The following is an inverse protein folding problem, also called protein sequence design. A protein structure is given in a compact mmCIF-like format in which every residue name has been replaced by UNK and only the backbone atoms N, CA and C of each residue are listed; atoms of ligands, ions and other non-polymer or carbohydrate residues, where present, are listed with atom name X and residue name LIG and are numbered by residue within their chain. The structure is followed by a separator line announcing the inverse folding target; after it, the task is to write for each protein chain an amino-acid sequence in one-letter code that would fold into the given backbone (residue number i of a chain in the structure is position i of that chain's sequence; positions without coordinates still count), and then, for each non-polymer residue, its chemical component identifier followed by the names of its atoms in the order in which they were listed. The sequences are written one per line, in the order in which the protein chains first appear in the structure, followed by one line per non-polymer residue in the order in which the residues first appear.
data_IF_632903234394
#
_entry.id   IF_632903234394
#
_cell.length_a   1.000
_cell.length_b   1.000
_cell.length_c   1.000
_cell.angle_alpha   90.00
_cell.angle_beta   90.00
_cell.angle_gamma   90.00
#
_symmetry.space_group_name_H-M   'P 1'
#
loop_
_entity.id
_entity.type
_entity.pdbx_description
1 polymer ?
#
# COMPACT_ATOMS: atom_id res chain seq x y z
N UNK A 1 13.02 8.73 5.02
CA UNK A 1 11.75 7.93 4.85
C UNK A 1 12.23 6.57 4.25
N UNK A 2 12.14 5.72 4.13
CA UNK A 2 12.92 4.80 2.84
C UNK A 2 11.54 4.51 1.76
N UNK A 3 10.37 4.41 2.55
CA UNK A 3 8.78 3.90 1.84
C UNK A 3 7.72 4.96 1.91
N UNK A 4 7.71 6.23 2.38
CA UNK A 4 7.06 7.49 2.01
C UNK A 4 6.15 6.96 3.67
N UNK A 5 6.10 6.65 4.19
CA UNK A 5 5.24 6.45 5.21
C UNK A 5 6.06 5.95 6.69
N UNK A 6 5.22 6.17 7.83
CA UNK A 6 5.90 6.03 8.99
C UNK A 6 5.42 4.59 9.44
N UNK A 7 6.55 3.94 10.37
CA UNK A 7 5.96 2.46 10.30
C UNK A 7 5.66 2.73 11.93
N UNK A 8 6.02 3.45 12.75
CA UNK A 8 4.92 3.63 14.37
C UNK A 8 3.89 4.52 14.22
N UNK A 9 3.73 5.27 13.29
CA UNK A 9 1.84 5.28 13.33
C UNK A 9 0.97 4.33 12.24
N UNK A 10 1.61 3.30 11.77
CA UNK A 10 0.70 2.07 11.48
C UNK A 10 0.35 1.22 12.37
N UNK A 11 1.88 1.06 12.99
CA UNK A 11 1.79 0.27 14.41
C UNK A 11 0.53 0.67 15.67
N UNK A 12 0.56 2.15 15.96
CA UNK A 12 -0.44 2.69 16.66
C UNK A 12 -1.77 2.44 16.01
N UNK A 13 -1.84 2.80 14.24
CA UNK A 13 -3.18 2.56 13.78
C UNK A 13 -3.66 1.06 13.92
N UNK A 14 -2.89 0.39 14.16
CA UNK A 14 -3.38 -1.24 13.68
C UNK A 14 -3.36 -1.21 15.24
N UNK A 15 -2.83 -1.09 16.42
CA UNK A 15 -3.53 -1.24 17.60
C UNK A 15 -4.65 -0.58 18.28
N UNK A 16 -5.16 0.18 17.76
CA UNK A 16 -6.54 1.32 18.08
C UNK A 16 -7.75 0.99 16.89
N UNK A 17 -7.42 0.34 15.60
CA UNK A 17 -8.61 -0.35 14.93
C UNK A 17 -8.59 -1.05 14.64
N UNK A 18 -7.69 -2.37 14.86
CA UNK A 18 -7.38 -4.06 14.28
C UNK A 18 -6.81 -3.81 13.30
N UNK A 19 -5.96 -4.84 12.45
CA UNK A 19 -5.03 -5.36 11.49
C UNK A 19 -6.40 -5.25 10.42
N UNK A 20 -6.97 -5.89 10.33
CA UNK A 20 -8.24 -6.08 9.40
C UNK A 20 -8.30 -4.20 8.62
N UNK A 21 -9.45 -3.68 9.25
CA UNK A 21 -9.32 -2.41 9.36
C UNK A 21 -8.42 -1.73 8.20
N UNK A 22 -7.37 -1.93 8.73
CA UNK A 22 -5.66 -1.53 8.67
C UNK A 22 -5.65 -1.87 7.10
N UNK A 23 -5.70 -3.20 6.92
CA UNK A 23 -4.92 -4.30 5.76
C UNK A 23 -6.36 -3.62 4.39
N UNK A 24 -7.77 -3.12 5.02
CA UNK A 24 -8.65 -2.77 3.98
C UNK A 24 -8.26 -1.56 3.50
N UNK A 25 -8.08 -0.39 4.21
CA UNK A 25 -7.45 0.94 3.97
C UNK A 25 -5.90 1.07 3.26
N UNK A 26 -4.85 0.32 3.64
CA UNK A 26 -4.13 0.13 2.73
C UNK A 26 -4.51 -0.41 1.27
N UNK A 27 -5.29 -1.87 0.86
CA UNK A 27 -5.82 -2.24 -0.15
C UNK A 27 -6.42 -1.19 -1.29
N UNK A 28 -7.09 -0.28 -0.39
CA UNK A 28 -8.07 0.86 -0.65
C UNK A 28 -7.07 2.06 -1.04
N UNK A 29 -5.93 2.59 -0.51
CA UNK A 29 -4.98 3.31 -0.64
C UNK A 29 -4.22 3.44 -1.83
N UNK A 30 -3.59 2.23 -1.82
CA UNK A 30 -2.23 1.97 -3.09
C UNK A 30 -2.59 0.87 -3.99
N UNK A 31 -4.75 1.05 -4.57
CA UNK A 31 -5.32 0.16 -5.70
C UNK A 31 -4.55 1.17 -6.77
N UNK A 32 -4.22 0.39 -7.62
CA UNK A 32 -4.11 0.66 -8.51
C UNK A 32 -5.40 1.29 -9.52
N UNK A 33 -5.82 2.34 -9.90
CA UNK A 33 -6.43 2.82 -10.80
C UNK A 33 -7.29 2.09 -12.18
N UNK A 34 -6.56 1.32 -12.77
CA UNK A 34 -6.38 0.36 -14.05
C UNK A 34 -6.71 -1.12 -13.80
N UNK A 35 -5.85 -1.21 -12.97
CA UNK A 35 -6.17 -3.36 -12.57
C UNK A 35 -6.74 -3.24 -11.43
N UNK A 36 -7.00 -2.41 -10.45
CA UNK A 36 -7.62 -2.58 -9.08
C UNK A 36 -6.87 -3.76 -8.18
N UNK A 37 -5.21 -3.84 -8.69
CA UNK A 37 -4.42 -4.08 -7.81
C UNK A 37 -3.88 -3.60 -7.29
N UNK A 38 -3.45 -3.69 -5.53
CA UNK A 38 -2.31 -3.33 -4.58
C UNK A 38 -1.17 -2.87 -5.29
N UNK A 39 -0.85 -1.53 -5.58
CA UNK A 39 0.57 -1.18 -5.34
C UNK A 39 1.77 -1.18 -4.60
N UNK A 40 2.81 -1.18 -4.82
CA UNK A 40 4.18 -1.37 -3.77
C UNK A 40 4.35 -0.30 -3.41
N UNK A 41 4.98 0.23 -2.28
CA UNK A 41 4.90 1.36 -1.40
C UNK A 41 6.52 1.96 -1.95
N UNK A 42 7.44 1.33 -2.75
CA UNK A 42 8.51 1.21 -3.16
C UNK A 42 9.14 2.07 -4.68
N UNK A 43 7.65 2.11 -5.49
CA UNK A 43 7.91 2.83 -6.85
C UNK A 43 6.50 3.25 -7.11
N UNK A 44 6.24 4.58 -7.61
CA UNK A 44 5.55 5.18 -7.87
C UNK A 44 4.58 4.96 -8.83
N UNK A 45 4.67 3.69 -9.98
CA UNK A 45 4.44 3.35 -11.29
C UNK A 45 3.26 1.89 -10.49
N UNK A 46 2.60 1.07 -10.91
CA UNK A 46 1.88 0.01 -10.84
C UNK A 46 2.64 -0.99 -11.37
N UNK A 47 3.74 -1.80 -10.72
CA UNK A 47 4.05 -3.13 -11.51
C UNK A 47 3.15 -3.91 -12.04
N UNK A 48 2.25 -4.13 -11.74
CA UNK A 48 1.69 -4.97 -12.55
C UNK A 48 0.88 -4.66 -14.18
N UNK A 49 1.10 -3.26 -14.12
CA UNK A 49 0.38 -2.19 -15.44
C UNK A 49 2.04 -1.78 -16.58
N UNK A 50 3.03 -1.70 -15.42
CA UNK A 50 4.39 -0.77 -16.13
C UNK A 50 5.56 -1.59 -16.01
N UNK A 51 5.74 -3.10 -15.18
CA UNK A 51 6.75 -3.33 -15.08
C UNK A 51 6.81 -4.36 -16.55
N UNK A 52 7.57 -4.23 -17.64
CA UNK A 52 7.78 -5.02 -18.12
C UNK A 52 9.04 -6.28 -17.29
N UNK A 53 8.31 -6.91 -18.03
CA UNK A 53 8.70 -8.76 -17.45
C UNK A 53 10.08 -8.47 -18.06
N UNK A 54 11.70 -8.26 -17.55
CA UNK A 54 12.51 -8.93 -18.10
C UNK A 54 12.54 -10.73 -18.47
#
# INVERSE_FOLDING_TARGET
MRYGMSMLDNLHYIQNNGEKTFLANQNKKYACPECNKPRTVHYDYCIYCKQEKR
#
